data_IF_942200588278
#
_entry.id   IF_942200588278
#
_cell.length_a   1.000
_cell.length_b   1.000
_cell.length_c   1.000
_cell.angle_alpha   90.00
_cell.angle_beta   90.00
_cell.angle_gamma   90.00
#
_symmetry.space_group_name_H-M   'P 1'
#
loop_
_entity.id
_entity.type
_entity.pdbx_description
1 polymer ?
#
# COMPACT_ATOMS: atom_id res chain seq x y z
N UNK A 1 -14.23 20.24 4.22
CA UNK A 1 -14.19 18.97 4.65
C UNK A 1 -12.37 19.16 4.49
N UNK A 2 -11.73 18.66 5.28
CA UNK A 2 -10.27 18.43 5.37
C UNK A 2 -9.96 16.76 5.05
N UNK A 3 -9.89 15.90 3.82
CA UNK A 3 -9.06 14.87 3.93
C UNK A 3 -8.56 14.43 4.98
N UNK A 4 -8.57 12.79 5.31
CA UNK A 4 -7.55 12.67 6.32
C UNK A 4 -6.44 12.06 5.80
N UNK A 5 -5.18 12.49 5.57
CA UNK A 5 -4.17 12.43 5.03
C UNK A 5 -2.53 11.74 6.16
N UNK A 6 -2.05 10.46 6.06
CA UNK A 6 -1.46 10.24 6.39
C UNK A 6 0.11 9.60 5.30
N UNK A 7 0.77 10.53 5.62
CA UNK A 7 2.32 10.39 4.71
C UNK A 7 3.36 10.36 5.62
N UNK A 8 3.68 9.46 4.86
CA UNK A 8 5.31 8.40 5.45
C UNK A 8 6.71 8.58 4.43
N UNK A 9 7.47 8.29 5.25
CA UNK A 9 9.14 8.70 4.07
C UNK A 9 9.75 7.87 5.09
N UNK A 10 10.65 7.30 4.67
CA UNK A 10 12.01 6.77 5.22
C UNK A 10 12.87 6.52 4.61
N UNK A 11 14.21 6.14 4.64
CA UNK A 11 15.40 5.80 4.38
C UNK A 11 16.14 5.33 5.15
N UNK A 12 16.32 4.24 4.79
CA UNK A 12 17.10 3.71 6.27
C UNK A 12 18.34 2.47 5.91
N UNK A 13 19.55 2.42 6.54
CA UNK A 13 20.40 1.41 6.28
C UNK A 13 19.96 -0.17 6.97
N UNK A 14 19.09 0.40 8.23
CA UNK A 14 18.56 -0.66 8.80
C UNK A 14 17.03 -1.62 8.58
N UNK A 15 16.94 -2.08 9.17
CA UNK A 15 15.47 -2.75 8.43
C UNK A 15 14.58 -1.79 8.73
N UNK A 16 13.46 -1.15 7.59
CA UNK A 16 12.48 -0.31 7.56
C UNK A 16 11.06 -0.78 7.88
N UNK A 17 10.35 -0.44 8.85
CA UNK A 17 8.85 -0.54 8.98
C UNK A 17 8.42 0.81 8.85
N UNK A 18 7.45 0.71 8.36
CA UNK A 18 6.23 1.96 7.75
C UNK A 18 4.85 1.00 8.22
N UNK A 19 4.57 1.59 9.43
CA UNK A 19 3.00 1.41 9.30
C UNK A 19 1.80 2.72 9.62
N UNK A 20 0.93 2.90 8.29
CA UNK A 20 0.16 3.52 8.67
C UNK A 20 -1.24 3.46 8.87
N UNK A 21 -1.89 3.82 9.81
CA UNK A 21 -3.28 2.85 9.92
C UNK A 21 -4.38 4.56 9.93
N UNK A 22 -5.41 4.46 8.89
CA UNK A 22 -6.39 5.95 8.84
C UNK A 22 -7.89 5.53 9.23
N UNK A 23 -8.14 5.36 9.83
CA UNK A 23 -9.89 5.22 10.34
C UNK A 23 -10.47 6.73 10.12
N UNK A 24 -11.40 6.97 8.71
CA UNK A 24 -11.92 8.29 9.13
C UNK A 24 -13.22 8.17 8.13
N UNK A 25 -14.31 9.14 8.77
CA UNK A 25 -15.73 9.66 8.17
C UNK A 25 -15.62 10.60 7.03
N UNK A 26 -14.12 10.82 6.15
CA UNK A 26 -13.51 11.73 5.68
C UNK A 26 -12.73 11.02 4.32
N UNK A 27 -13.12 11.30 2.98
CA UNK A 27 -11.59 10.71 2.38
C UNK A 27 -10.60 10.53 3.01
N UNK A 28 -9.70 9.36 2.64
CA UNK A 28 -8.26 8.90 2.96
C UNK A 28 -7.64 8.84 1.88
N UNK A 29 -6.19 9.36 1.92
CA UNK A 29 -5.12 9.26 1.48
C UNK A 29 -3.98 8.75 2.28
N UNK A 30 -3.54 8.20 2.56
CA UNK A 30 -2.38 7.21 2.44
C UNK A 30 -1.67 6.82 1.35
N UNK A 31 -0.15 7.48 1.61
CA UNK A 31 0.94 7.62 0.75
C UNK A 31 2.25 7.95 1.73
N UNK A 32 2.70 6.45 1.19
CA UNK A 32 3.94 6.31 2.01
C UNK A 32 5.25 5.33 1.15
N UNK A 33 6.63 5.83 1.68
CA UNK A 33 7.63 5.95 0.65
C UNK A 33 8.80 5.35 1.35
N UNK A 34 9.18 4.09 1.24
CA UNK A 34 10.19 3.53 1.85
C UNK A 34 11.65 3.27 1.09
N UNK A 35 12.63 4.03 1.78
CA UNK A 35 14.14 3.24 0.38
C UNK A 35 15.10 2.89 1.22
N UNK A 36 15.46 1.09 1.49
CA UNK A 36 15.97 1.53 2.60
C UNK A 36 17.62 -0.08 1.31
N UNK A 37 18.54 0.11 1.93
CA UNK A 37 19.67 -1.02 1.51
C UNK A 37 19.48 -2.38 2.37
N UNK A 38 18.57 -3.05 2.62
CA UNK A 38 17.98 -4.15 3.85
C UNK A 38 16.52 -4.68 4.01
N UNK A 39 16.20 -5.23 4.20
CA UNK A 39 14.78 -5.84 3.98
C UNK A 39 13.61 -4.35 4.21
N UNK A 40 12.97 -4.48 3.74
CA UNK A 40 11.48 -2.99 4.26
C UNK A 40 10.58 -3.63 4.12
N UNK A 41 9.36 -3.42 5.45
CA UNK A 41 7.88 -3.29 5.34
C UNK A 41 7.22 -2.33 5.25
N UNK A 42 6.18 -2.14 4.74
CA UNK A 42 5.30 -1.08 4.78
C UNK A 42 4.06 -1.67 4.54
N UNK A 43 3.30 -1.56 5.68
CA UNK A 43 2.01 -2.16 6.12
C UNK A 43 0.95 -0.38 5.66
N UNK A 44 0.03 -0.92 4.61
CA UNK A 44 -0.97 0.42 5.29
C UNK A 44 -2.56 0.04 4.96
N UNK A 45 -3.25 0.35 6.50
CA UNK A 45 -4.59 0.02 6.54
C UNK A 45 -5.68 0.97 6.41
N UNK A 46 -6.46 1.40 5.88
CA UNK A 46 -6.93 2.85 5.62
C UNK A 46 -8.81 2.13 5.90
N UNK A 47 -9.81 2.84 6.21
CA UNK A 47 -10.83 2.52 6.64
C UNK A 47 -11.49 4.01 6.57
N UNK A 48 -13.00 3.82 5.42
CA UNK A 48 -13.81 4.76 5.32
C UNK A 48 -15.29 4.44 5.23
N UNK A 49 -16.14 5.80 5.21
CA UNK A 49 -17.74 5.64 4.58
C UNK A 49 -17.33 6.51 3.71
N UNK A 50 -16.00 6.73 2.09
CA UNK A 50 -16.04 7.59 1.51
C UNK A 50 -14.64 7.43 0.72
N UNK A 51 -14.09 7.58 -0.47
CA UNK A 51 -13.14 7.15 -1.11
C UNK A 51 -11.95 7.24 -0.01
N UNK A 52 -10.96 5.86 -0.24
CA UNK A 52 -9.79 5.59 0.64
C UNK A 52 -9.00 5.57 -1.26
N UNK A 53 -8.11 6.26 -1.01
CA UNK A 53 -6.62 5.97 -1.71
C UNK A 53 -5.46 5.91 -0.77
N UNK A 54 -4.75 4.49 -1.24
CA UNK A 54 -3.79 4.11 -0.75
C UNK A 54 -2.90 3.77 -1.80
N UNK A 55 -1.48 4.53 -1.78
CA UNK A 55 -0.17 4.88 -2.27
C UNK A 55 0.82 3.81 -1.56
N UNK A 56 1.35 2.72 -1.95
CA UNK A 56 2.71 2.60 -1.25
C UNK A 56 3.90 2.19 -2.24
N UNK A 57 4.88 2.92 -1.69
CA UNK A 57 6.37 2.57 -2.61
C UNK A 57 7.30 2.35 -1.60
N UNK A 58 8.34 0.90 -2.23
CA UNK A 58 8.98 0.37 -1.41
C UNK A 58 10.33 -0.07 -2.49
N UNK A 59 11.30 0.84 -2.44
CA UNK A 59 12.87 0.33 -2.68
C UNK A 59 13.55 -0.50 -1.86
N UNK A 60 14.00 -1.37 -2.64
CA UNK A 60 15.16 -2.19 -1.61
C UNK A 60 16.40 -2.82 -2.23
N UNK A 61 17.50 -2.41 -2.13
CA UNK A 61 18.58 -3.71 -2.10
C UNK A 61 18.32 -5.32 -2.05
N UNK A 62 17.87 -5.81 -1.03
CA UNK A 62 16.98 -7.04 -0.60
C UNK A 62 15.73 -7.09 -0.86
N UNK A 63 15.28 -8.51 -0.27
CA UNK A 63 13.57 -8.61 -0.15
C UNK A 63 12.66 -7.39 0.48
N UNK A 64 12.01 -6.83 -0.45
CA UNK A 64 10.75 -5.96 -0.13
C UNK A 64 9.61 -6.25 -0.02
N UNK A 65 8.50 -6.19 1.23
CA UNK A 65 7.01 -6.64 1.21
C UNK A 65 6.39 -4.73 1.31
N UNK A 66 5.50 -5.32 0.71
CA UNK A 66 4.38 -3.88 0.42
C UNK A 66 3.15 -4.84 0.86
N UNK A 67 2.12 -4.61 2.11
CA UNK A 67 1.26 -4.80 2.31
C UNK A 67 0.04 -3.97 2.82
N UNK A 68 -1.10 -3.43 1.58
CA UNK A 68 -1.64 -2.55 1.96
C UNK A 68 -3.48 -2.87 2.30
N UNK A 69 -4.08 -2.63 3.42
CA UNK A 69 -5.31 -2.78 3.36
C UNK A 69 -6.42 -1.51 3.10
N UNK A 70 -7.34 -1.66 2.40
CA UNK A 70 -8.22 -0.62 2.22
C UNK A 70 -9.72 -1.10 2.57
N UNK A 71 -10.74 0.13 2.87
CA UNK A 71 -11.75 -0.70 3.16
C UNK A 71 -12.95 0.44 3.20
N UNK A 72 -13.78 0.75 2.33
CA UNK A 72 -15.11 1.72 2.08
C UNK A 72 -16.13 1.75 1.33
N UNK A 73 -17.22 2.38 1.84
CA UNK A 73 -18.56 1.86 1.15
C UNK A 73 -19.19 2.66 -0.09
N UNK A 74 -17.76 2.86 -0.77
CA UNK A 74 -17.45 3.56 -1.90
C UNK A 74 -16.49 3.22 -2.52
N UNK A 75 -15.78 3.74 -3.61
CA UNK A 75 -14.75 2.76 -4.20
C UNK A 75 -13.36 3.38 -3.85
N UNK A 76 -12.73 2.24 -3.86
CA UNK A 76 -10.99 2.02 -2.73
C UNK A 76 -10.58 1.81 -4.21
N UNK A 77 -9.12 3.18 -4.30
CA UNK A 77 -8.02 2.73 -5.07
C UNK A 77 -6.62 2.69 -3.84
N UNK A 78 -6.14 1.12 -4.28
CA UNK A 78 -4.77 0.62 -3.85
C UNK A 78 -3.71 0.46 -4.70
N UNK A 79 -2.72 1.55 -4.43
CA UNK A 79 -1.71 1.39 -5.92
C UNK A 79 -0.46 1.03 -4.90
N UNK A 80 0.27 0.02 -5.13
CA UNK A 80 1.32 -0.59 -4.47
C UNK A 80 2.94 -0.28 -6.20
N UNK A 81 3.82 -0.31 -5.33
CA UNK A 81 4.94 -0.62 -6.03
C UNK A 81 6.16 -1.18 -5.22
N UNK A 82 6.74 -1.78 -5.80
CA UNK A 82 7.85 -2.42 -5.02
C UNK A 82 8.70 -2.79 -6.28
N UNK A 83 10.37 -2.11 -5.83
CA UNK A 83 11.76 -2.35 -6.57
C UNK A 83 12.20 -2.44 -5.71
N UNK A 84 13.00 -3.88 -6.42
CA UNK A 84 14.13 -4.12 -5.31
C UNK A 84 14.98 -5.14 -6.90
N UNK A 85 15.98 -5.61 -6.15
CA UNK A 85 17.20 -6.52 -7.00
C UNK A 85 17.02 -7.82 -6.59
N UNK A 86 16.12 -8.29 -5.63
CA UNK A 86 15.59 -9.37 -5.32
C UNK A 86 13.86 -10.28 -4.89
N UNK A 87 13.61 -10.71 -5.26
CA UNK A 87 12.17 -11.22 -4.95
C UNK A 87 11.54 -10.26 -3.96
N UNK A 88 10.94 -9.32 -4.52
CA UNK A 88 9.94 -8.72 -3.67
C UNK A 88 8.17 -9.21 -3.57
N UNK A 89 7.64 -8.84 -2.65
CA UNK A 89 6.00 -9.24 -2.61
C UNK A 89 5.16 -7.89 -2.13
N UNK A 90 4.17 -7.73 -3.02
CA UNK A 90 3.24 -6.38 -2.81
C UNK A 90 2.27 -7.78 -2.91
N UNK A 91 1.58 -7.36 -1.35
CA UNK A 91 -0.41 -7.77 -0.81
C UNK A 91 -1.02 -6.68 -1.00
N UNK A 92 -2.30 -6.53 -2.33
CA UNK A 92 -2.98 -5.40 -1.64
C UNK A 92 -4.43 -5.58 -1.75
N UNK A 93 -5.18 -5.53 -0.52
CA UNK A 93 -7.12 -6.05 -0.21
C UNK A 93 -6.83 -4.67 -0.34
N UNK A 94 -8.66 -4.68 -0.97
CA UNK A 94 -9.51 -3.72 -0.91
C UNK A 94 -11.09 -4.39 -1.12
N UNK A 95 -11.76 -3.78 0.28
CA UNK A 95 -12.99 -4.30 0.28
C UNK A 95 -14.21 -3.08 0.20
N UNK A 96 -14.70 -2.92 -0.96
CA UNK A 96 -15.61 -1.95 -0.73
C UNK A 96 -17.17 -2.65 -1.88
N UNK A 97 -18.22 -1.85 -1.08
CA UNK A 97 -19.41 -1.93 -2.00
C UNK A 97 -20.01 -1.88 -3.43
N UNK A 98 -18.88 -1.26 -3.94
CA UNK A 98 -18.55 -0.80 -4.92
C UNK A 98 -17.32 -1.17 -5.85
N UNK A 99 -16.94 -1.62 -7.36
CA UNK A 99 -15.43 -1.86 -7.23
C UNK A 99 -14.73 -1.04 -7.13
N UNK A 100 -13.49 -1.98 -6.39
CA UNK A 100 -12.41 -1.73 -5.93
C UNK A 100 -11.57 -1.80 -7.27
N UNK A 101 -9.93 -0.74 -6.99
CA UNK A 101 -9.28 -1.73 -8.15
C UNK A 101 -7.99 -1.04 -7.31
N UNK A 102 -7.13 -2.29 -7.48
CA UNK A 102 -5.78 -2.38 -6.70
C UNK A 102 -4.94 -3.06 -7.90
N UNK A 103 -3.95 -1.85 -8.02
CA UNK A 103 -3.03 -2.08 -8.98
C UNK A 103 -1.58 -1.99 -8.32
N UNK A 104 -0.53 -3.32 -8.47
CA UNK A 104 0.43 -3.44 -8.00
C UNK A 104 1.59 -3.95 -9.30
N UNK A 105 2.79 -2.91 -9.05
CA UNK A 105 3.71 -2.43 -10.15
C UNK A 105 5.10 -2.78 -9.40
N UNK A 106 6.08 -3.62 -10.40
CA UNK A 106 7.04 -4.20 -9.40
C UNK A 106 8.17 -3.53 -10.76
N UNK A 107 9.32 -2.73 -10.85
CA UNK A 107 10.15 -2.32 -11.97
C UNK A 107 11.29 -3.13 -11.83
N UNK A 108 11.04 -4.67 -11.75
CA UNK A 108 12.30 -5.48 -11.22
C UNK A 108 12.83 -6.27 -12.74
N UNK A 109 14.27 -6.69 -12.59
CA UNK A 109 14.68 -7.56 -13.32
C UNK A 109 14.53 -8.85 -12.72
N UNK A 110 13.81 -9.45 -11.45
CA UNK A 110 13.99 -10.85 -10.88
C UNK A 110 12.19 -10.60 -10.68
N UNK A 111 11.77 -11.63 -10.48
CA UNK A 111 10.22 -12.18 -10.63
C UNK A 111 9.33 -11.38 -8.98
N UNK A 112 8.30 -10.41 -9.41
CA UNK A 112 7.84 -9.84 -7.67
C UNK A 112 6.67 -10.61 -7.90
N UNK A 113 5.97 -11.09 -6.72
CA UNK A 113 4.91 -11.42 -6.24
C UNK A 113 3.93 -10.66 -6.13
N UNK A 114 2.85 -10.41 -7.12
CA UNK A 114 1.67 -9.17 -6.85
C UNK A 114 0.50 -9.94 -6.70
N UNK A 115 -0.16 -9.92 -5.49
CA UNK A 115 -1.41 -10.21 -5.10
C UNK A 115 -2.43 -9.27 -4.41
N UNK A 116 -3.41 -9.19 -5.32
CA UNK A 116 -4.13 -7.80 -5.48
C UNK A 116 -5.47 -8.56 -5.31
N UNK A 117 -6.51 -8.50 -4.23
CA UNK A 117 -7.58 -8.96 -4.11
C UNK A 117 -8.50 -8.00 -3.81
N UNK A 118 -9.51 -8.23 -4.39
CA UNK A 118 -10.68 -7.36 -4.49
C UNK A 118 -11.68 -8.48 -3.54
N UNK A 119 -12.43 -7.47 -2.62
CA UNK A 119 -13.79 -8.12 -2.29
C UNK A 119 -14.54 -7.28 -2.13
N UNK A 120 -15.57 -7.63 -3.52
CA UNK A 120 -16.71 -6.73 -3.37
C UNK A 120 -17.88 -7.56 -2.81
N UNK A 121 -18.00 -6.70 -1.58
CA UNK A 121 -19.18 -6.94 -0.78
C UNK A 121 -20.51 -6.73 -1.60
N UNK A 122 -21.23 -8.40 -2.24
CA UNK A 122 -22.21 -8.60 -2.61
C UNK A 122 -23.55 -8.29 -1.81
#
# INVERSE_FOLDING_TARGET
MVPALCEFEASAMVPALCECEAPAMVPVLCECEVSAMVPALCECEASAMVPVLCECEASAMVPALCECEASAMVPVLCECEASAMVPALCECEASAMVPALCECVAPAMVPVLCECVEECAS
#
